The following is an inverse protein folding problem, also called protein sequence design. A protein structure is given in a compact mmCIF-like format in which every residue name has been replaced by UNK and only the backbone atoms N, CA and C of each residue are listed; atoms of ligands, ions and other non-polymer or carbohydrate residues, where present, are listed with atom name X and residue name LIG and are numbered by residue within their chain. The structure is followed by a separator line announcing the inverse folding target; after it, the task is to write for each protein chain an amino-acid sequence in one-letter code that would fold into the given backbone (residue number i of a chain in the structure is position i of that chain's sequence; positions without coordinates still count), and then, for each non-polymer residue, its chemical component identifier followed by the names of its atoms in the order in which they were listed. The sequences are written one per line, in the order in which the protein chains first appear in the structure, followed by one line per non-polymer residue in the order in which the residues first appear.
data_IF_328508801913
#
_entry.id   IF_328508801913
#
_cell.length_a   1.000
_cell.length_b   1.000
_cell.length_c   1.000
_cell.angle_alpha   90.00
_cell.angle_beta   90.00
_cell.angle_gamma   90.00
#
_symmetry.space_group_name_H-M   'P 1'
#
loop_
_entity.id
_entity.type
_entity.pdbx_description
1 polymer ?
#
# COMPACT_ATOMS: atom_id res chain seq x y z
N UNK A 1 0.87 31.27 -9.70
CA UNK A 1 1.47 29.20 -9.12
C UNK A 1 1.35 29.59 -7.94
N UNK A 2 0.54 28.21 -7.70
CA UNK A 2 0.77 27.59 -6.33
C UNK A 2 1.94 27.31 -5.55
N UNK A 3 1.88 27.33 -4.37
CA UNK A 3 3.04 27.35 -3.61
C UNK A 3 3.38 25.32 -3.58
N UNK A 4 4.35 25.12 -3.94
CA UNK A 4 4.85 23.36 -4.17
C UNK A 4 4.33 22.33 -2.77
N UNK A 5 4.42 23.31 -1.99
CA UNK A 5 3.99 21.66 -0.55
C UNK A 5 2.30 21.54 -0.84
N UNK A 6 1.43 22.90 -1.33
CA UNK A 6 0.19 22.87 -1.60
C UNK A 6 -0.20 21.64 -3.20
N UNK A 7 0.80 22.15 -3.50
CA UNK A 7 0.95 20.82 -4.91
C UNK A 7 0.78 19.57 -4.44
N UNK A 8 1.58 18.95 -3.54
CA UNK A 8 1.85 17.80 -2.82
C UNK A 8 0.75 17.29 -2.19
N UNK A 9 -0.28 18.62 -1.33
CA UNK A 9 -1.11 18.14 -0.85
C UNK A 9 -2.40 18.05 -1.90
N UNK A 10 -2.74 18.69 -2.91
CA UNK A 10 -3.31 18.09 -4.38
C UNK A 10 -2.44 16.72 -4.44
N UNK A 11 -1.82 16.28 -4.81
CA UNK A 11 -1.69 15.00 -5.39
C UNK A 11 -1.51 13.67 -4.36
N UNK A 12 -1.48 14.35 -3.30
CA UNK A 12 -1.59 13.36 -2.40
C UNK A 12 -3.15 12.96 -2.38
N UNK A 13 -3.81 13.75 -2.09
CA UNK A 13 -5.17 13.40 -2.51
C UNK A 13 -5.91 13.12 -3.37
N UNK A 14 -5.40 13.14 -5.18
CA UNK A 14 -6.08 13.36 -6.21
C UNK A 14 -5.38 11.27 -5.85
N UNK A 15 -4.64 11.26 -5.60
CA UNK A 15 -3.64 9.58 -5.06
C UNK A 15 -4.87 8.86 -4.22
N UNK A 16 -5.89 9.68 -3.87
CA UNK A 16 -6.71 9.25 -2.17
C UNK A 16 -5.84 8.41 -1.04
N UNK A 17 -4.31 8.94 -0.99
CA UNK A 17 -3.77 8.05 0.11
C UNK A 17 -3.94 9.43 1.07
N UNK A 18 -3.80 8.57 2.75
CA UNK A 18 -4.29 9.61 3.53
C UNK A 18 -2.97 9.53 4.21
N UNK A 19 -3.02 10.04 5.09
CA UNK A 19 -1.88 11.11 6.16
C UNK A 19 -1.01 10.07 6.94
N UNK A 20 -2.58 8.93 7.32
CA UNK A 20 -2.04 7.92 8.70
C UNK A 20 -1.70 7.01 7.52
N UNK A 21 -1.60 6.52 6.17
CA UNK A 21 -1.06 5.56 5.60
C UNK A 21 0.71 5.96 5.21
N UNK A 22 0.73 6.91 5.09
CA UNK A 22 1.90 7.82 4.50
C UNK A 22 2.93 7.86 6.21
N UNK A 23 2.33 7.81 7.43
CA UNK A 23 2.66 7.96 8.90
C UNK A 23 3.19 6.73 9.40
N UNK A 24 2.06 5.34 8.91
CA UNK A 24 2.77 4.22 8.79
C UNK A 24 4.06 3.66 8.22
N UNK A 25 3.86 4.09 6.95
CA UNK A 25 4.93 3.75 5.82
C UNK A 25 6.23 4.21 6.33
N UNK A 26 6.53 5.07 6.59
CA UNK A 26 7.52 6.16 6.66
C UNK A 26 8.17 6.60 7.96
N UNK A 27 6.85 6.19 8.64
CA UNK A 27 7.45 7.09 10.43
C UNK A 27 7.33 8.00 10.64
N UNK A 28 6.73 8.72 9.67
CA UNK A 28 7.14 10.66 10.06
C UNK A 28 5.89 11.09 10.81
N UNK A 29 6.04 11.51 11.78
CA UNK A 29 4.64 12.01 12.34
C UNK A 29 3.45 12.40 11.96
N UNK A 30 2.26 12.46 12.02
CA UNK A 30 1.28 13.04 11.70
C UNK A 30 1.63 14.77 11.49
N UNK A 31 1.54 15.01 12.45
CA UNK A 31 1.85 16.44 12.35
C UNK A 31 3.13 16.82 11.95
N UNK A 32 4.33 16.74 11.23
CA UNK A 32 5.30 16.56 10.51
C UNK A 32 4.95 16.58 9.01
N UNK A 33 3.61 15.76 8.53
CA UNK A 33 3.09 15.68 7.51
C UNK A 33 2.32 16.73 7.29
N UNK A 34 1.65 17.03 8.08
CA UNK A 34 0.62 18.14 8.36
C UNK A 34 1.37 19.42 8.20
N UNK A 35 2.36 19.74 8.89
CA UNK A 35 3.34 21.04 8.60
C UNK A 35 3.96 20.76 7.23
N UNK A 36 4.20 19.76 6.54
CA UNK A 36 5.02 19.93 5.39
C UNK A 36 3.81 20.51 4.20
N UNK A 37 2.51 19.93 4.47
CA UNK A 37 1.47 20.49 3.22
C UNK A 37 0.80 21.77 3.74
N UNK A 38 1.25 21.93 4.82
CA UNK A 38 0.88 23.59 5.39
C UNK A 38 1.97 24.84 4.82
N UNK A 39 3.14 24.50 4.63
CA UNK A 39 4.22 25.09 4.53
C UNK A 39 4.81 25.50 5.92
N UNK A 40 5.03 24.60 6.77
CA UNK A 40 5.14 25.32 7.94
C UNK A 40 6.42 24.44 8.53
N UNK A 41 7.53 25.05 7.81
CA UNK A 41 8.87 24.00 7.71
C UNK A 41 9.53 24.41 9.49
N UNK A 42 9.26 25.46 9.85
CA UNK A 42 9.59 25.93 11.08
C UNK A 42 9.60 25.20 12.20
N UNK A 43 8.31 24.08 12.22
CA UNK A 43 7.90 23.24 13.18
C UNK A 43 8.65 21.89 13.29
N UNK A 44 9.42 21.48 11.91
CA UNK A 44 9.77 20.36 11.52
C UNK A 44 11.86 20.59 11.96
N UNK A 45 11.88 19.57 12.51
CA UNK A 45 13.44 19.47 12.78
C UNK A 45 14.08 19.71 11.68
N UNK A 46 14.92 20.52 11.87
CA UNK A 46 15.79 21.28 10.65
C UNK A 46 16.90 20.46 9.97
N UNK A 47 17.58 19.64 10.96
CA UNK A 47 18.34 17.99 10.14
C UNK A 47 17.78 17.32 9.22
N UNK A 48 16.21 17.04 9.41
CA UNK A 48 15.52 16.00 9.06
C UNK A 48 14.77 16.87 7.73
N UNK A 49 14.20 17.98 7.50
CA UNK A 49 13.51 18.73 6.71
C UNK A 49 13.61 17.60 4.85
N UNK A 50 14.92 17.53 4.53
CA UNK A 50 14.80 16.99 3.74
C UNK A 50 14.73 15.97 3.16
N UNK A 51 15.03 14.66 4.03
CA UNK A 51 14.50 13.48 4.36
C UNK A 51 12.96 13.26 4.50
N UNK A 52 12.19 14.20 5.43
CA UNK A 52 11.08 13.68 5.50
C UNK A 52 10.39 14.49 4.23
N UNK A 53 10.74 15.96 3.67
CA UNK A 53 9.94 16.11 2.43
C UNK A 53 10.18 14.88 1.30
N UNK A 54 11.80 14.38 1.32
CA UNK A 54 11.83 12.53 0.06
C UNK A 54 10.79 11.88 0.04
N UNK A 55 11.03 11.61 1.47
CA UNK A 55 9.91 10.23 1.85
C UNK A 55 8.62 10.32 1.42
N UNK A 56 8.10 11.58 1.84
CA UNK A 56 6.73 12.16 1.73
C UNK A 56 6.12 12.04 -0.17
N UNK A 57 7.62 12.38 -0.66
CA UNK A 57 6.98 13.02 -2.18
C UNK A 57 7.25 11.58 -2.68
N UNK A 58 7.96 10.68 -2.40
CA UNK A 58 8.16 9.09 -2.63
C UNK A 58 6.73 8.61 -2.57
N UNK A 59 5.91 8.21 -1.48
CA UNK A 59 4.71 7.51 -0.97
C UNK A 59 4.09 8.23 -1.79
N UNK A 60 3.77 9.88 -2.33
CA UNK A 60 3.24 10.14 -3.43
C UNK A 60 2.85 10.21 -5.01
N UNK A 61 4.10 9.51 -5.23
CA UNK A 61 4.72 9.30 -6.58
C UNK A 61 4.67 10.43 -7.13
N UNK A 62 5.51 11.36 -6.42
CA UNK A 62 5.95 13.30 -6.82
C UNK A 62 7.35 13.39 -7.90
N UNK A 63 7.44 14.30 -8.10
CA UNK A 63 9.13 14.46 -8.40
C UNK A 63 9.92 15.15 -7.63
N UNK A 64 10.80 13.69 -7.04
CA UNK A 64 11.54 14.44 -6.17
C UNK A 64 12.38 15.29 -5.99
N UNK A 65 13.26 15.55 -7.16
CA UNK A 65 14.31 16.12 -7.64
C UNK A 65 13.58 17.72 -7.76
N UNK A 66 12.75 18.15 -8.19
CA UNK A 66 12.04 19.18 -8.70
C UNK A 66 11.75 19.91 -7.17
N UNK A 67 11.04 18.78 -6.56
CA UNK A 67 10.36 19.17 -4.92
C UNK A 67 11.58 19.65 -4.39
N UNK A 68 12.65 18.75 -4.10
CA UNK A 68 13.61 19.41 -3.55
C UNK A 68 14.92 20.29 -3.83
N UNK A 69 14.47 20.69 -4.88
CA UNK A 69 15.05 22.05 -5.74
C UNK A 69 13.79 23.09 -5.27
N UNK A 70 12.67 23.17 -5.02
CA UNK A 70 12.06 24.04 -4.39
C UNK A 70 12.10 24.45 -3.23
N UNK A 71 12.16 23.04 -2.54
CA UNK A 71 12.23 23.13 -0.71
C UNK A 71 13.46 24.02 -0.40
N UNK A 72 14.56 23.99 -1.35
CA UNK A 72 15.85 24.77 -1.13
C UNK A 72 16.09 26.43 -1.58
N UNK A 73 15.05 26.66 -2.58
CA UNK A 73 14.98 27.68 -2.74
C UNK A 73 13.75 28.75 -1.74
N UNK A 74 12.73 27.47 -1.13
CA UNK A 74 11.64 28.24 0.19
C UNK A 74 12.46 28.35 1.02
N UNK A 75 13.94 27.38 1.80
CA UNK A 75 14.25 27.76 3.02
C UNK A 75 15.04 28.62 2.96
N UNK A 76 15.90 28.83 1.69
CA UNK A 76 16.91 29.99 1.20
C UNK A 76 15.88 31.26 1.16
N UNK A 77 15.08 31.60 1.40
CA UNK A 77 13.97 32.48 1.55
C UNK A 77 13.79 33.00 2.65
N UNK A 78 13.27 32.22 3.14
CA UNK A 78 13.26 31.82 5.23
C UNK A 78 14.32 32.42 5.71
N UNK A 79 15.61 31.60 5.55
CA UNK A 79 16.64 32.29 6.00
C UNK A 79 17.12 33.28 6.23
N UNK A 80 16.50 34.38 5.42
CA UNK A 80 16.70 35.54 4.52
C UNK A 80 16.13 36.71 5.30
N UNK A 81 14.88 36.39 5.92
CA UNK A 81 13.84 36.72 6.19
C UNK A 81 14.53 36.72 7.71
N UNK A 82 14.95 35.89 8.27
CA UNK A 82 15.39 35.87 9.83
C UNK A 82 17.11 36.38 10.17
N UNK A 83 17.29 36.64 8.87
CA UNK A 83 18.66 37.65 8.61
C UNK A 83 18.90 38.85 8.62
N UNK A 84 17.76 39.29 9.48
CA UNK A 84 18.43 40.81 9.76
C UNK A 84 19.45 40.59 10.55
N UNK A 85 21.10 41.15 10.15
CA UNK A 85 22.04 41.00 11.29
C UNK A 85 22.77 39.84 11.56
N UNK A 86 23.37 39.26 10.48
CA UNK A 86 24.81 38.48 10.52
C UNK A 86 25.53 38.44 9.39
N UNK A 87 26.11 38.92 8.55
CA UNK A 87 27.34 38.49 7.83
C UNK A 87 28.39 37.40 8.55
N UNK A 88 28.13 36.42 7.94
CA UNK A 88 28.95 35.34 7.68
C UNK A 88 29.69 35.08 6.09
N UNK A 89 29.90 36.06 5.91
CA UNK A 89 31.21 36.15 4.31
C UNK A 89 31.43 34.55 4.35
N UNK A 90 30.89 33.68 3.95
CA UNK A 90 32.10 32.51 3.22
C UNK A 90 33.01 33.51 1.93
N UNK A 91 34.53 32.84 2.24
CA UNK A 91 35.59 33.00 1.29
C UNK A 91 35.58 32.78 0.02
N UNK A 92 35.35 33.85 -1.34
CA UNK A 92 35.31 33.56 -2.15
C UNK A 92 36.68 33.23 -2.19
N UNK A 93 36.82 32.37 -3.02
CA UNK A 93 38.45 32.18 -3.15
C UNK A 93 38.76 32.50 -4.53
N UNK A 94 39.82 33.59 -4.76
CA UNK A 94 39.99 34.64 -5.68
C UNK A 94 41.13 33.89 -6.47
N UNK A 95 41.30 33.77 -7.97
CA UNK A 95 42.52 33.90 -8.80
C UNK A 95 42.03 33.32 -10.45
N UNK A 96 41.89 34.12 -11.08
CA UNK A 96 42.47 35.63 -11.67
C UNK A 96 41.96 35.84 -13.18
N UNK A 97 41.52 37.23 -13.44
CA UNK A 97 40.99 37.51 -14.55
C UNK A 97 41.95 36.79 -16.18
N UNK A 98 41.64 36.72 -17.20
CA UNK A 98 42.04 37.50 -18.18
C UNK A 98 40.82 37.26 -19.41
N UNK A 99 40.79 37.71 -20.19
CA UNK A 99 39.14 37.74 -21.20
C UNK A 99 39.53 37.49 -22.49
N UNK A 100 38.50 36.90 -22.98
CA UNK A 100 38.35 37.07 -24.38
C UNK A 100 38.11 35.77 -25.25
N UNK A 101 36.77 35.76 -26.75
CA UNK A 101 36.93 34.81 -27.34
C UNK A 101 35.63 33.55 -27.52
N UNK A 102 35.01 34.34 -28.19
CA UNK A 102 33.99 33.89 -29.14
C UNK A 102 33.55 32.85 -29.56
N UNK A 103 32.27 32.24 -29.92
CA UNK A 103 31.24 31.82 -31.04
C UNK A 103 30.87 30.62 -30.19
N UNK A 104 29.46 30.60 -30.17
CA UNK A 104 28.44 29.58 -30.64
C UNK A 104 28.24 27.78 -30.52
N UNK A 105 26.21 28.03 -30.20
CA UNK A 105 25.93 27.23 -30.88
C UNK A 105 25.57 25.81 -29.68
N UNK A 106 24.33 25.57 -29.26
CA UNK A 106 22.75 25.05 -28.75
C UNK A 106 22.90 23.65 -27.81
N UNK A 107 21.66 23.08 -27.69
CA UNK A 107 21.60 22.46 -26.26
C UNK A 107 21.44 20.74 -26.34
N UNK A 108 20.60 20.03 -25.67
CA UNK A 108 22.04 18.90 -24.55
C UNK A 108 21.29 17.46 -25.71
N UNK A 109 22.16 16.28 -25.01
CA UNK A 109 21.44 15.30 -25.88
C UNK A 109 21.48 14.24 -24.60
N UNK A 110 20.27 13.58 -24.48
CA UNK A 110 19.93 12.49 -23.72
C UNK A 110 20.57 11.23 -24.50
N UNK A 111 21.75 10.56 -23.98
CA UNK A 111 21.53 8.71 -24.03
C UNK A 111 21.05 8.14 -23.10
N UNK A 112 19.92 7.48 -23.70
CA UNK A 112 18.97 6.21 -23.60
C UNK A 112 20.11 5.20 -22.70
N UNK A 113 18.98 4.54 -21.70
CA UNK A 113 18.86 3.21 -21.42
C UNK A 113 17.82 2.83 -20.91
N UNK A 114 16.66 3.59 -21.17
CA UNK A 114 15.36 2.96 -20.97
C UNK A 114 14.98 1.78 -21.43
N UNK A 115 15.81 0.72 -21.97
CA UNK A 115 15.14 -0.71 -22.18
C UNK A 115 15.51 -1.84 -21.41
N UNK A 116 16.51 -1.29 -20.36
CA UNK A 116 16.60 -2.38 -19.19
C UNK A 116 15.93 -2.51 -18.04
N UNK A 117 14.88 -0.90 -17.78
CA UNK A 117 14.09 -1.15 -16.79
C UNK A 117 13.05 -1.42 -16.69
N UNK A 118 12.42 -1.54 -18.42
CA UNK A 118 11.07 -2.06 -18.68
C UNK A 118 10.76 -3.54 -18.95
N UNK A 119 11.60 -3.91 -18.58
CA UNK A 119 12.02 -5.94 -18.57
C UNK A 119 11.70 -6.11 -17.23
N UNK A 120 12.33 -5.62 -16.68
CA UNK A 120 12.34 -5.93 -15.06
C UNK A 120 11.00 -5.55 -14.12
N UNK A 121 10.05 -4.50 -14.78
CA UNK A 121 8.23 -4.18 -14.79
C UNK A 121 7.71 -4.80 -14.92
N UNK A 122 7.76 -5.90 -15.98
CA UNK A 122 6.84 -6.47 -16.57
C UNK A 122 6.35 -7.31 -16.06
N UNK A 123 7.18 -8.40 -15.42
CA UNK A 123 6.41 -9.63 -14.11
C UNK A 123 5.57 -8.85 -12.46
N UNK A 124 6.49 -7.57 -12.85
CA UNK A 124 5.71 -6.36 -11.24
C UNK A 124 4.04 -6.30 -11.93
N UNK A 125 4.09 -5.97 -13.87
CA UNK A 125 2.76 -5.51 -13.62
C UNK A 125 1.60 -6.43 -13.95
N UNK A 126 2.25 -7.74 -14.94
CA UNK A 126 1.31 -8.87 -14.31
C UNK A 126 1.07 -8.67 -13.30
N UNK A 127 1.67 -9.37 -11.95
CA UNK A 127 1.22 -9.96 -10.77
C UNK A 127 0.29 -8.89 -10.37
N UNK A 128 0.09 -7.23 -10.73
CA UNK A 128 -0.52 -6.50 -10.48
C UNK A 128 -1.98 -6.65 -10.68
N UNK A 129 -1.70 -7.13 -12.31
CA UNK A 129 -3.10 -7.13 -12.52
C UNK A 129 -3.78 -8.42 -12.35
N UNK A 130 -3.00 -9.55 -12.08
CA UNK A 130 -3.71 -10.77 -11.52
C UNK A 130 -4.03 -10.49 -10.02
N UNK A 131 -3.51 -10.08 -9.80
CA UNK A 131 -4.19 -9.41 -8.16
C UNK A 131 -6.05 -8.59 -8.00
N UNK A 132 -5.65 -7.65 -9.01
CA UNK A 132 -6.65 -6.95 -9.51
C UNK A 132 -7.78 -7.75 -10.25
N UNK A 133 -7.65 -8.62 -11.76
CA UNK A 133 -8.58 -9.94 -11.48
C UNK A 133 -9.07 -10.92 -10.20
N UNK A 134 -8.33 -11.79 -9.61
CA UNK A 134 -8.67 -12.07 -8.31
C UNK A 134 -9.68 -10.97 -7.46
N UNK A 135 -9.24 -9.65 -7.21
CA UNK A 135 -10.66 -9.16 -6.20
C UNK A 135 -11.23 -8.86 -6.94
N UNK A 136 -11.51 -8.11 -8.08
CA UNK A 136 -12.95 -7.87 -9.34
C UNK A 136 -13.97 -9.44 -9.18
N UNK A 137 -13.17 -10.81 -9.11
CA UNK A 137 -13.99 -11.51 -9.40
C UNK A 137 -14.97 -12.01 -7.78
N UNK A 138 -13.71 -11.95 -6.85
CA UNK A 138 -14.44 -11.59 -5.70
C UNK A 138 -15.62 -10.41 -5.08
N UNK A 139 -15.09 -9.42 -5.10
CA UNK A 139 -16.73 -8.71 -5.35
C UNK A 139 -17.60 -8.89 -6.46
N UNK A 140 -17.45 -9.73 -7.66
CA UNK A 140 -18.72 -10.22 -8.17
C UNK A 140 -18.85 -11.36 -8.06
N UNK A 141 -18.53 -12.08 -7.08
CA UNK A 141 -19.54 -13.06 -6.22
C UNK A 141 -21.05 -13.00 -6.00
N UNK A 142 -21.89 -12.78 -6.37
CA UNK A 142 -23.33 -12.81 -5.90
C UNK A 142 -23.36 -13.93 -4.60
N UNK A 143 -23.77 -13.07 -3.54
CA UNK A 143 -24.30 -14.11 -2.38
C UNK A 143 -25.23 -15.38 -2.71
N UNK A 144 -24.77 -15.77 -3.41
CA UNK A 144 -25.45 -17.15 -3.61
C UNK A 144 -23.97 -18.46 -4.26
N UNK A 145 -23.50 -18.17 -4.09
CA UNK A 145 -22.39 -20.37 -3.82
C UNK A 145 -23.09 -20.76 -2.63
N UNK A 146 -24.24 -21.48 -2.93
CA UNK A 146 -24.84 -22.44 -2.83
C UNK A 146 -23.43 -23.71 -1.59
N UNK A 147 -23.36 -23.63 -0.85
CA UNK A 147 -22.27 -24.70 -0.02
C UNK A 147 -22.76 -25.95 -0.48
N UNK A 148 -22.72 -26.32 -1.67
CA UNK A 148 -22.76 -27.60 -1.57
C UNK A 148 -21.90 -28.48 -1.51
N UNK A 149 -20.98 -29.05 -0.45
CA UNK A 149 -20.68 -29.80 -0.16
C UNK A 149 -20.08 -30.73 -1.03
N UNK A 150 -18.81 -30.87 -1.75
CA UNK A 150 -18.66 -32.16 -2.65
C UNK A 150 -17.31 -32.33 -1.23
N UNK A 151 -17.29 -33.53 -1.37
CA UNK A 151 -16.25 -34.12 -0.69
C UNK A 151 -15.86 -34.33 0.38
N UNK A 152 -16.48 -34.22 1.68
CA UNK A 152 -15.58 -34.94 2.70
C UNK A 152 -16.10 -36.33 2.21
N UNK A 153 -15.00 -37.17 2.20
CA UNK A 153 -15.07 -38.76 1.96
C UNK A 153 -14.18 -38.29 2.86
N UNK A 154 -15.08 -39.11 4.50
CA UNK A 154 -14.63 -39.74 5.53
C UNK A 154 -15.48 -39.57 6.46
N UNK A 155 -16.23 -40.21 6.75
CA UNK A 155 -16.56 -40.36 8.41
C UNK A 155 -17.97 -40.10 8.57
N UNK A 156 -18.89 -39.95 8.26
CA UNK A 156 -20.43 -39.92 9.49
C UNK A 156 -21.92 -40.13 9.14
N UNK A 157 -22.25 -41.08 8.39
CA UNK A 157 -23.45 -41.30 7.91
C UNK A 157 -24.41 -40.97 8.80
N UNK A 158 -24.78 -40.16 8.87
CA UNK A 158 -26.12 -39.41 9.95
C UNK A 158 -27.34 -40.63 9.76
N UNK A 159 -27.41 -41.68 10.53
CA UNK A 159 -28.56 -42.44 10.56
C UNK A 159 -29.97 -41.56 11.07
N UNK A 160 -30.93 -41.47 9.95
CA UNK A 160 -32.11 -40.83 10.40
C UNK A 160 -32.86 -41.33 11.28
N UNK A 161 -33.11 -40.25 12.12
CA UNK A 161 -34.22 -40.77 13.16
C UNK A 161 -35.30 -42.15 12.91
N UNK A 162 -35.91 -42.18 11.49
CA UNK A 162 -36.74 -43.08 11.20
C UNK A 162 -36.42 -44.14 11.15
N UNK A 163 -35.00 -44.43 10.68
CA UNK A 163 -34.15 -45.91 10.60
C UNK A 163 -33.78 -46.43 11.62
N UNK A 164 -32.90 -45.06 13.10
CA UNK A 164 -33.38 -45.79 14.66
C UNK A 164 -34.47 -46.22 14.80
N UNK A 165 -35.81 -45.57 14.69
CA UNK A 165 -36.64 -46.37 14.85
C UNK A 165 -37.39 -47.54 14.47
N UNK A 166 -37.03 -47.63 13.24
CA UNK A 166 -37.47 -48.78 12.18
C UNK A 166 -36.82 -49.98 12.79
N UNK A 167 -35.27 -50.28 12.80
CA UNK A 167 -34.29 -50.90 13.41
C UNK A 167 -34.69 -51.12 14.71
N UNK A 168 -35.25 -50.21 15.98
CA UNK A 168 -35.25 -50.70 17.14
C UNK A 168 -36.59 -51.73 16.97
N UNK A 169 -37.64 -51.46 16.40
CA UNK A 169 -38.90 -51.99 16.55
C UNK A 169 -38.44 -53.30 15.62
N UNK A 170 -37.83 -53.53 14.67
CA UNK A 170 -37.86 -54.65 14.23
C UNK A 170 -37.14 -55.67 15.57
N UNK A 171 -35.97 -55.41 16.14
CA UNK A 171 -35.31 -56.02 16.88
C UNK A 171 -36.31 -56.10 17.72
N UNK A 172 -37.41 -55.24 18.59
CA UNK A 172 -38.21 -55.76 19.17
C UNK A 172 -38.84 -56.53 19.07
N UNK A 173 -39.68 -56.70 17.86
CA UNK A 173 -40.53 -57.14 17.20
C UNK A 173 -39.79 -59.03 17.30
N UNK A 174 -39.09 -58.90 17.16
CA UNK A 174 -37.67 -60.53 16.88
C UNK A 174 -37.41 -60.85 18.48
N UNK A 175 -37.62 -59.96 19.33
CA UNK A 175 -37.33 -60.97 20.70
C UNK A 175 -38.81 -61.22 21.08
N UNK A 176 -39.96 -60.47 20.80
CA UNK A 176 -41.10 -61.01 21.58
C UNK A 176 -41.31 -62.30 20.93
N UNK A 177 -40.81 -62.64 19.35
CA UNK A 177 -41.38 -63.87 18.70
C UNK A 177 -40.18 -64.83 19.18
N UNK A 178 -39.43 -64.64 19.51
CA UNK A 178 -38.03 -65.56 20.44
C UNK A 178 -38.73 -66.19 21.75
N UNK A 179 -38.92 -65.13 22.85
CA UNK A 179 -40.12 -64.91 23.69
C UNK A 179 -41.00 -66.33 23.94
N UNK A 180 -42.23 -65.86 22.74
CA UNK A 180 -43.37 -66.73 22.23
C UNK A 180 -42.97 -68.19 21.99
N UNK A 181 -41.86 -67.99 21.60
CA UNK A 181 -41.30 -69.62 21.37
C UNK A 181 -40.52 -70.39 22.11
N UNK A 182 -39.91 -69.86 23.19
CA UNK A 182 -39.49 -70.64 23.90
C UNK A 182 -40.22 -70.79 25.44
N UNK A 183 -41.24 -70.34 25.47
CA UNK A 183 -42.61 -70.70 26.33
C UNK A 183 -43.37 -71.48 25.99
N UNK A 184 -43.24 -71.78 24.78
CA UNK A 184 -44.07 -73.13 23.91
C UNK A 184 -43.55 -74.61 23.84
N UNK A 185 -41.84 -74.46 24.42
CA UNK A 185 -41.11 -75.68 24.30
C UNK A 185 -40.47 -75.92 25.38
N UNK A 186 -41.61 -75.88 27.06
CA UNK A 186 -40.86 -76.60 27.74
C UNK A 186 -42.32 -77.64 28.26
N UNK A 187 -42.50 -78.52 28.65
CA UNK A 187 -43.88 -79.17 28.91
C UNK A 187 -43.32 -79.36 30.59
#
# INVERSE_FOLDING_TARGET
MAPFYEELKSLREKQGIDLEEIHNRTKINLESLQAIESGQFDILPTPYIRLFIKAYVIEIGGDTNETLNQLEHHLNLMGRESSGESKRKRIRKSSGLSPESDQKHLPPKPSRSLRSTLIKILPIVIIWFFAIIIFYKIYQVPENTDFSEQNIVNGTNYISEEKLLTDYKLEKSDEKAILSISTEITP
#
